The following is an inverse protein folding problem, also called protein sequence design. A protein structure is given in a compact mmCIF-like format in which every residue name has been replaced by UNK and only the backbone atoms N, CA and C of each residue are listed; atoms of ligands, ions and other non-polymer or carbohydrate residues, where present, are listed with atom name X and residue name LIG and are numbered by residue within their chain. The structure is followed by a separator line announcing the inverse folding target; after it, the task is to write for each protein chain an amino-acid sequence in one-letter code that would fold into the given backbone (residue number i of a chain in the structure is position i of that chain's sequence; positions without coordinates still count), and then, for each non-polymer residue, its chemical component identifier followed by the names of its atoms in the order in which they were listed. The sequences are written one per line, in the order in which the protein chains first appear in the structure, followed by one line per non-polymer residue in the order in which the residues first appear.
data_IF_962531933180
#
_entry.id   IF_962531933180
#
_cell.length_a   1.000
_cell.length_b   1.000
_cell.length_c   1.000
_cell.angle_alpha   90.00
_cell.angle_beta   90.00
_cell.angle_gamma   90.00
#
_symmetry.space_group_name_H-M   'P 1'
#
loop_
_entity.id
_entity.type
_entity.pdbx_description
1 polymer ?
#
# COMPACT_ATOMS: atom_id res chain seq x y z
N UNK A 1 -15.10 -9.60 -25.65
CA UNK A 1 -14.85 -8.03 -26.34
C UNK A 1 -15.37 -7.23 -25.84
N UNK A 2 -15.05 -5.63 -25.81
CA UNK A 2 -15.70 -5.18 -25.11
C UNK A 2 -15.22 -3.34 -25.70
N UNK A 3 -15.51 -4.19 -27.36
CA UNK A 3 -14.78 -2.94 -28.37
C UNK A 3 -15.74 -1.87 -29.06
N UNK A 4 -15.57 -2.26 -30.49
CA UNK A 4 -16.65 -1.55 -30.98
C UNK A 4 -17.57 -2.50 -31.50
N UNK A 5 -18.85 -2.18 -31.56
CA UNK A 5 -20.07 -2.92 -31.88
C UNK A 5 -19.92 -3.45 -33.23
N UNK A 6 -20.06 -2.55 -34.40
CA UNK A 6 -19.83 -2.31 -35.66
C UNK A 6 -18.61 -4.04 -35.80
N UNK A 7 -17.73 -4.50 -35.03
CA UNK A 7 -16.99 -5.30 -35.11
C UNK A 7 -16.68 -6.45 -34.67
N UNK A 8 -18.30 -6.61 -34.17
CA UNK A 8 -18.39 -7.91 -33.38
C UNK A 8 -18.84 -9.02 -33.80
N UNK A 9 -19.58 -9.00 -35.26
CA UNK A 9 -19.55 -10.25 -36.22
C UNK A 9 -18.40 -10.76 -36.55
N UNK A 10 -16.99 -9.65 -36.87
CA UNK A 10 -16.28 -10.21 -37.72
C UNK A 10 -15.17 -10.96 -36.67
N UNK A 11 -15.39 -10.30 -34.88
CA UNK A 11 -14.76 -11.04 -34.38
C UNK A 11 -15.12 -11.92 -33.45
N UNK A 12 -16.28 -12.23 -33.52
CA UNK A 12 -17.20 -13.91 -33.19
C UNK A 12 -16.60 -14.79 -34.49
N UNK A 13 -16.40 -14.34 -35.70
CA UNK A 13 -16.11 -14.88 -37.01
C UNK A 13 -14.67 -15.68 -36.63
N UNK A 14 -13.85 -14.78 -35.95
CA UNK A 14 -12.47 -15.00 -35.86
C UNK A 14 -11.72 -15.60 -34.87
N UNK A 15 -12.73 -15.38 -33.67
CA UNK A 15 -12.50 -16.23 -32.60
C UNK A 15 -12.98 -17.19 -31.90
N UNK A 16 -14.19 -17.40 -32.21
CA UNK A 16 -15.41 -17.89 -31.92
C UNK A 16 -15.35 -19.38 -31.91
N UNK A 17 -14.50 -19.88 -33.15
CA UNK A 17 -14.10 -21.26 -33.26
C UNK A 17 -12.57 -22.15 -32.48
N UNK A 18 -11.99 -20.86 -32.09
CA UNK A 18 -10.95 -20.92 -30.84
C UNK A 18 -11.17 -20.75 -29.37
N UNK A 19 -11.92 -20.25 -29.25
CA UNK A 19 -12.12 -19.64 -27.93
C UNK A 19 -13.99 -19.13 -27.63
N UNK A 20 -14.16 -19.50 -26.28
CA UNK A 20 -15.33 -19.23 -25.87
C UNK A 20 -15.41 -17.44 -25.95
N UNK A 21 -16.24 -17.03 -26.33
CA UNK A 21 -16.29 -15.29 -26.77
C UNK A 21 -17.45 -14.51 -25.72
N UNK A 22 -17.33 -14.05 -24.65
CA UNK A 22 -17.88 -13.29 -24.39
C UNK A 22 -18.45 -11.51 -24.88
N UNK A 23 -19.36 -10.98 -25.19
CA UNK A 23 -19.82 -9.91 -25.74
C UNK A 23 -19.84 -8.91 -24.91
N UNK A 24 -19.34 -7.46 -24.54
CA UNK A 24 -19.56 -6.30 -23.80
C UNK A 24 -20.04 -5.77 -24.58
N UNK A 25 -21.17 -4.36 -24.08
CA UNK A 25 -20.74 -2.82 -24.46
C UNK A 25 -19.49 -2.23 -24.61
N UNK A 26 -19.02 -1.33 -25.39
CA UNK A 26 -17.92 -1.00 -26.04
C UNK A 26 -17.10 -0.54 -24.27
N UNK A 27 -16.36 -0.77 -23.84
CA UNK A 27 -15.82 0.22 -22.75
C UNK A 27 -15.53 1.86 -22.78
N UNK A 28 -15.24 2.01 -24.31
CA UNK A 28 -14.71 3.34 -24.42
C UNK A 28 -15.95 3.98 -25.60
N UNK A 29 -17.36 4.28 -25.44
CA UNK A 29 -17.54 4.67 -26.63
C UNK A 29 -17.95 5.64 -27.01
N UNK A 30 -17.07 6.89 -26.24
CA UNK A 30 -16.82 7.96 -27.03
C UNK A 30 -15.31 8.35 -26.45
N UNK A 31 -14.17 9.63 -27.24
CA UNK A 31 -13.22 9.32 -26.28
C UNK A 31 -13.05 9.88 -25.15
N UNK A 32 -14.31 10.49 -24.77
CA UNK A 32 -14.22 11.51 -23.28
C UNK A 32 -15.54 10.18 -22.23
N UNK A 33 -15.97 9.31 -22.92
CA UNK A 33 -16.76 8.12 -22.24
C UNK A 33 -16.18 7.14 -21.84
N UNK A 34 -16.34 6.69 -20.38
CA UNK A 34 -15.73 5.37 -20.07
C UNK A 34 -16.85 4.54 -19.51
N UNK A 35 -17.81 3.42 -20.00
CA UNK A 35 -18.53 2.35 -19.39
C UNK A 35 -17.93 0.90 -19.43
N UNK A 36 -17.99 1.13 -18.29
CA UNK A 36 -17.08 -0.26 -17.87
C UNK A 36 -17.68 -1.24 -17.15
N UNK A 37 -19.41 -1.14 -16.82
CA UNK A 37 -19.63 -1.65 -16.45
C UNK A 37 -20.37 -2.93 -17.00
N UNK A 38 -20.93 -3.13 -18.00
CA UNK A 38 -20.79 -4.09 -18.82
C UNK A 38 -19.54 -5.63 -18.98
N UNK A 39 -18.48 -4.92 -19.51
CA UNK A 39 -17.33 -5.67 -19.39
C UNK A 39 -17.00 -6.27 -17.76
N UNK A 40 -17.26 -5.58 -16.58
CA UNK A 40 -17.09 -5.76 -15.34
C UNK A 40 -18.39 -7.41 -15.11
N UNK A 41 -19.40 -6.95 -15.82
CA UNK A 41 -20.21 -7.91 -15.64
C UNK A 41 -19.68 -9.25 -16.19
N UNK A 42 -19.28 -9.27 -17.29
CA UNK A 42 -18.87 -10.37 -18.60
C UNK A 42 -17.79 -10.83 -17.54
N UNK A 43 -17.18 -10.20 -17.09
CA UNK A 43 -15.29 -10.81 -16.36
C UNK A 43 -16.22 -11.41 -15.12
N UNK A 44 -16.86 -11.29 -14.13
CA UNK A 44 -17.35 -11.61 -13.30
C UNK A 44 -17.61 -13.42 -13.24
N UNK A 45 -18.61 -13.26 -14.74
CA UNK A 45 -19.10 -14.66 -15.12
C UNK A 45 -18.48 -15.64 -15.79
N UNK A 46 -17.32 -14.60 -16.49
CA UNK A 46 -15.86 -15.14 -17.19
C UNK A 46 -15.05 -16.23 -15.96
N UNK A 47 -14.82 -15.16 -14.84
CA UNK A 47 -14.52 -15.58 -13.40
C UNK A 47 -15.30 -16.77 -12.92
N UNK A 48 -16.41 -17.02 -12.76
CA UNK A 48 -17.63 -17.96 -12.16
C UNK A 48 -17.16 -18.88 -12.77
N UNK A 49 -17.23 -18.93 -14.37
CA UNK A 49 -17.20 -20.21 -15.14
C UNK A 49 -15.21 -20.47 -15.02
N UNK A 50 -14.75 -20.16 -14.68
CA UNK A 50 -13.58 -20.80 -14.58
C UNK A 50 -12.91 -21.16 -12.97
N UNK A 51 -13.66 -20.33 -11.88
CA UNK A 51 -13.39 -20.95 -10.28
C UNK A 51 -14.05 -22.58 -10.69
N UNK A 52 -15.80 -22.50 -11.12
CA UNK A 52 -16.07 -24.12 -11.12
C UNK A 52 -15.34 -25.20 -12.51
N UNK A 53 -15.08 -24.31 -13.63
CA UNK A 53 -13.94 -25.50 -14.54
C UNK A 53 -12.30 -25.68 -13.58
N UNK A 54 -11.85 -24.93 -13.03
CA UNK A 54 -10.27 -25.52 -12.46
C UNK A 54 -10.18 -25.89 -10.88
N UNK A 55 -11.18 -25.25 -10.39
CA UNK A 55 -10.86 -25.68 -8.51
C UNK A 55 -11.77 -26.79 -8.15
N UNK A 56 -10.81 -27.92 -7.91
CA UNK A 56 -11.31 -28.72 -6.89
C UNK A 56 -11.93 -28.15 -5.57
N UNK A 57 -13.42 -28.30 -5.45
CA UNK A 57 -13.97 -27.52 -4.25
C UNK A 57 -14.46 -26.14 -4.61
N UNK A 58 -14.40 -25.59 -5.66
CA UNK A 58 -14.87 -24.69 -6.06
C UNK A 58 -16.47 -24.45 -6.47
N UNK A 59 -16.74 -25.59 -6.76
CA UNK A 59 -18.14 -26.62 -7.27
C UNK A 59 -18.72 -26.24 -5.93
N UNK A 60 -18.00 -26.82 -4.71
CA UNK A 60 -18.85 -27.32 -3.78
C UNK A 60 -18.85 -25.95 -2.75
N UNK A 61 -17.96 -25.00 -2.70
CA UNK A 61 -18.00 -23.56 -2.46
C UNK A 61 -19.22 -22.90 -2.75
N UNK A 62 -19.53 -22.53 -4.38
CA UNK A 62 -20.28 -22.15 -5.16
C UNK A 62 -22.09 -22.56 -4.99
N UNK A 63 -21.59 -23.59 -4.59
CA UNK A 63 -23.52 -24.46 -3.94
C UNK A 63 -24.14 -24.12 -3.00
N UNK A 64 -22.74 -23.79 -2.03
CA UNK A 64 -22.87 -23.79 -0.32
C UNK A 64 -23.63 -21.80 -0.35
N UNK A 65 -23.30 -21.16 -1.81
CA UNK A 65 -23.53 -20.03 -1.96
C UNK A 65 -24.35 -19.48 -2.43
N UNK A 66 -25.67 -18.53 -1.75
CA UNK A 66 -26.70 -18.08 -2.52
C UNK A 66 -26.31 -16.63 -4.08
N UNK A 67 -25.07 -16.43 -3.54
CA UNK A 67 -24.81 -15.54 -4.69
C UNK A 67 -23.63 -15.95 -5.51
N UNK A 68 -23.32 -17.24 -5.04
CA UNK A 68 -21.85 -17.43 -6.28
C UNK A 68 -20.72 -17.22 -5.78
N UNK A 69 -19.56 -16.93 -5.95
CA UNK A 69 -18.01 -16.63 -5.55
C UNK A 69 -17.73 -15.22 -5.86
N UNK A 70 -17.41 -14.37 -5.14
CA UNK A 70 -16.91 -13.40 -5.03
C UNK A 70 -15.46 -13.03 -4.84
N UNK A 71 -14.54 -12.20 -6.16
CA UNK A 71 -13.41 -11.52 -6.31
C UNK A 71 -13.40 -10.98 -4.95
N UNK A 72 -12.19 -11.18 -4.05
CA UNK A 72 -11.84 -9.47 -2.66
C UNK A 72 -11.68 -8.61 -3.16
N UNK A 73 -10.85 -8.70 -4.53
CA UNK A 73 -10.93 -7.01 -5.34
C UNK A 73 -12.30 -6.22 -5.49
N UNK A 74 -13.40 -7.11 -6.04
CA UNK A 74 -14.69 -6.66 -5.90
C UNK A 74 -15.52 -6.17 -5.00
N UNK A 75 -15.13 -7.04 -3.43
CA UNK A 75 -15.69 -6.39 -2.42
C UNK A 75 -15.11 -4.99 -2.12
N UNK A 76 -13.76 -4.89 -2.25
CA UNK A 76 -13.08 -3.82 -1.95
C UNK A 76 -13.80 -2.50 -2.48
N UNK A 77 -14.16 -2.67 -3.91
CA UNK A 77 -14.27 -1.56 -5.02
C UNK A 77 -15.99 -1.76 -4.35
N UNK A 78 -16.57 -2.42 -4.43
CA UNK A 78 -18.28 -2.51 -3.43
C UNK A 78 -18.11 -1.64 -2.66
N UNK A 79 -17.37 -1.69 -1.46
CA UNK A 79 -17.29 -1.10 -0.26
C UNK A 79 -16.78 0.90 -0.46
N UNK A 80 -15.60 0.67 -1.67
CA UNK A 80 -15.08 2.35 -1.68
C UNK A 80 -15.62 3.35 -2.52
N UNK A 81 -16.56 1.95 -3.52
CA UNK A 81 -18.05 2.70 -3.75
C UNK A 81 -18.33 3.68 -3.05
N UNK A 82 -19.34 2.51 -2.12
CA UNK A 82 -20.37 2.78 -1.14
C UNK A 82 -19.72 3.85 -0.37
N UNK A 83 -18.64 3.70 0.66
CA UNK A 83 -18.09 4.95 0.97
C UNK A 83 -18.15 6.56 0.76
N UNK A 84 -17.78 6.61 -0.62
CA UNK A 84 -17.90 7.46 -1.77
C UNK A 84 -19.26 8.09 -2.02
N UNK A 85 -20.10 7.25 -2.19
CA UNK A 85 -21.41 7.37 -2.59
C UNK A 85 -22.43 8.20 -0.66
N UNK A 86 -21.82 7.47 0.03
CA UNK A 86 -22.30 8.12 1.31
C UNK A 86 -21.88 9.35 2.13
N UNK A 87 -20.72 9.46 1.23
CA UNK A 87 -19.97 10.62 1.62
C UNK A 87 -19.70 11.69 0.85
N UNK A 88 -20.57 12.25 0.26
CA UNK A 88 -20.13 13.34 -1.48
C UNK A 88 -19.04 13.88 -1.03
N UNK A 89 -18.01 14.25 -1.88
CA UNK A 89 -16.98 15.09 -1.92
C UNK A 89 -15.66 14.52 -0.88
N UNK A 90 -16.19 13.54 -0.27
CA UNK A 90 -14.58 12.74 0.26
C UNK A 90 -14.21 11.88 -0.64
N UNK A 91 -12.98 11.77 -0.42
CA UNK A 91 -12.01 10.26 -0.87
C UNK A 91 -11.81 9.24 -0.15
N UNK A 92 -11.93 7.70 -0.47
CA UNK A 92 -11.34 6.76 0.31
C UNK A 92 -10.86 5.92 -0.51
N UNK A 93 -9.87 4.96 0.18
CA UNK A 93 -9.03 3.92 0.15
C UNK A 93 -9.08 2.79 0.70
N UNK A 94 -8.98 2.17 -0.27
CA UNK A 94 -9.05 0.48 0.45
C UNK A 94 -7.46 -0.16 -0.01
N UNK A 95 -6.62 -0.67 0.38
CA UNK A 95 -5.26 -0.80 0.10
C UNK A 95 -4.83 -2.08 0.38
N UNK A 96 -4.85 -3.49 0.19
CA UNK A 96 -4.41 -4.68 0.41
C UNK A 96 -2.86 -5.32 -0.10
N UNK A 97 -2.11 -5.77 0.80
CA UNK A 97 -1.21 -6.00 0.02
C UNK A 97 -0.56 -7.44 1.00
N UNK A 98 -1.61 -8.22 0.44
CA UNK A 98 -1.29 -9.66 0.39
C UNK A 98 -0.17 -10.13 0.50
N UNK A 99 -0.26 -11.93 0.74
CA UNK A 99 0.64 -12.62 0.54
C UNK A 99 1.25 -13.14 -1.07
N UNK A 100 0.24 -13.21 -1.99
CA UNK A 100 0.42 -13.33 -3.30
C UNK A 100 0.04 -11.78 -4.36
N UNK A 101 -1.07 -11.33 -4.09
CA UNK A 101 -2.07 -10.58 -4.42
C UNK A 101 -2.13 -8.90 -3.80
N UNK A 102 -1.91 -8.38 -4.69
CA UNK A 102 -2.06 -6.59 -4.01
C UNK A 102 -3.14 -6.14 -4.57
N UNK A 103 -4.10 -5.30 -3.95
CA UNK A 103 -5.21 -4.53 -4.26
C UNK A 103 -5.67 -3.28 -3.99
N UNK A 104 -5.89 -2.63 -4.73
CA UNK A 104 -5.98 -0.98 -4.38
C UNK A 104 -7.29 -0.59 -5.09
N UNK A 105 -8.59 -0.10 -4.08
CA UNK A 105 -9.10 0.11 -4.30
C UNK A 105 -9.56 1.93 -4.24
N UNK A 106 -9.52 2.60 -4.79
CA UNK A 106 -9.98 4.30 -4.60
C UNK A 106 -10.98 4.90 -5.30
N UNK A 107 -11.72 5.68 -4.23
CA UNK A 107 -13.09 6.12 -4.59
C UNK A 107 -12.40 7.81 -4.53
N UNK A 108 -12.15 8.06 -5.42
CA UNK A 108 -11.60 9.96 -5.87
C UNK A 108 -12.45 10.36 -6.77
N UNK A 109 -12.61 11.73 -6.63
CA UNK A 109 -13.74 12.72 -7.07
C UNK A 109 -15.05 12.32 -7.44
N UNK A 110 -15.80 11.51 -6.96
CA UNK A 110 -16.73 10.61 -7.15
C UNK A 110 -16.44 9.56 -8.21
N UNK A 111 -15.59 8.91 -8.65
CA UNK A 111 -15.57 7.69 -9.31
C UNK A 111 -14.62 6.96 -8.37
N UNK A 112 -14.81 5.48 -8.92
CA UNK A 112 -14.04 4.50 -8.21
C UNK A 112 -13.69 3.47 -9.04
N UNK A 113 -12.06 3.38 -8.88
CA UNK A 113 -11.43 2.43 -9.39
C UNK A 113 -10.95 1.21 -8.72
N UNK A 114 -10.13 0.63 -9.06
CA UNK A 114 -9.65 -0.99 -8.60
C UNK A 114 -8.51 -1.30 -9.40
N UNK A 115 -7.24 -1.61 -8.73
CA UNK A 115 -6.12 -1.81 -9.31
C UNK A 115 -6.05 -3.54 -8.63
N UNK A 116 -5.86 -4.62 -9.66
CA UNK A 116 -5.21 -5.30 -9.17
C UNK A 116 -3.92 -6.12 -9.83
N UNK A 117 -3.00 -6.31 -8.92
CA UNK A 117 -1.32 -6.84 -9.15
C UNK A 117 -1.65 -8.52 -8.36
N UNK A 118 -1.14 -9.70 -9.53
CA UNK A 118 -0.93 -10.89 -8.80
C UNK A 118 0.59 -11.48 -8.60
N UNK A 119 1.74 -9.88 -9.16
CA UNK A 119 2.74 -10.18 -9.54
C UNK A 119 3.19 -9.08 -8.17
N UNK A 120 2.52 -8.41 -7.23
CA UNK A 120 3.09 -8.13 -6.15
C UNK A 120 2.60 -8.45 -4.83
N UNK A 121 3.22 -8.73 -4.03
CA UNK A 121 2.78 -9.85 -2.85
C UNK A 121 3.89 -9.46 -1.57
N UNK A 122 3.92 -9.65 -0.66
CA UNK A 122 5.21 -9.57 0.65
C UNK A 122 4.96 -11.28 0.92
N UNK A 123 4.36 -12.52 0.14
CA UNK A 123 4.64 -13.74 0.33
C UNK A 123 5.34 -14.62 -0.77
N UNK A 124 4.11 -15.12 -0.77
CA UNK A 124 4.28 -15.97 -2.31
C UNK A 124 4.69 -15.47 -3.57
N UNK A 125 4.42 -13.94 -3.57
CA UNK A 125 4.61 -13.22 -4.93
C UNK A 125 5.75 -11.97 -4.28
N UNK A 126 6.79 -12.37 -3.35
CA UNK A 126 7.76 -11.33 -2.46
C UNK A 126 8.76 -11.73 -3.74
N UNK A 127 9.02 -12.54 -4.12
CA UNK A 127 10.56 -12.50 -5.50
C UNK A 127 9.96 -11.64 -6.62
N UNK A 128 8.88 -11.55 -7.13
CA UNK A 128 7.92 -11.33 -8.34
C UNK A 128 7.92 -9.45 -8.00
N UNK A 129 7.55 -9.37 -6.39
CA UNK A 129 7.41 -7.63 -5.95
C UNK A 129 8.68 -7.51 -6.13
N UNK A 130 10.05 -7.87 -5.53
CA UNK A 130 11.26 -7.74 -5.91
C UNK A 130 12.10 -6.88 -7.06
N UNK A 131 11.36 -8.14 -8.04
CA UNK A 131 11.69 -7.81 -9.73
C UNK A 131 10.89 -6.42 -9.70
N UNK A 132 9.76 -6.01 -9.82
CA UNK A 132 8.89 -4.94 -9.72
C UNK A 132 9.73 -3.91 -9.52
N UNK A 133 9.41 -3.70 -8.51
CA UNK A 133 10.43 -2.61 -7.39
C UNK A 133 11.91 -2.67 -7.39
N UNK A 134 12.41 -3.24 -7.64
CA UNK A 134 13.75 -3.37 -7.51
C UNK A 134 14.74 -3.22 -6.25
N UNK A 135 15.63 -3.90 -5.98
CA UNK A 135 16.70 -3.80 -4.81
C UNK A 135 16.68 -2.83 -3.98
N UNK A 136 16.69 -1.53 -5.25
CA UNK A 136 17.11 -0.03 -4.87
C UNK A 136 15.80 0.58 -3.78
N UNK A 137 14.73 0.51 -4.31
CA UNK A 137 13.42 0.84 -3.46
C UNK A 137 13.60 -0.29 -2.21
N UNK A 138 13.99 -1.04 -2.32
CA UNK A 138 13.99 -1.85 -0.89
C UNK A 138 14.73 -1.03 -0.08
N UNK A 139 16.16 -0.96 -0.26
CA UNK A 139 16.83 0.02 -0.08
C UNK A 139 16.90 0.69 0.64
N UNK A 140 16.53 1.49 0.11
CA UNK A 140 15.88 3.25 0.55
C UNK A 140 15.41 3.23 1.92
N UNK A 141 14.77 2.09 2.03
CA UNK A 141 14.24 2.02 3.62
C UNK A 141 14.62 1.57 4.71
N UNK A 142 16.22 0.77 4.37
CA UNK A 142 17.05 0.42 5.27
C UNK A 142 17.42 1.24 5.90
N UNK A 143 17.61 1.12 7.68
CA UNK A 143 18.67 1.68 8.30
C UNK A 143 20.26 1.16 8.52
N UNK A 144 20.50 0.23 7.80
CA UNK A 144 21.69 -0.65 7.62
C UNK A 144 21.92 -0.70 5.76
N UNK A 145 23.30 -0.98 5.93
CA UNK A 145 23.52 -1.17 4.38
C UNK A 145 23.71 -2.64 4.35
N UNK A 146 23.13 -2.89 2.95
CA UNK A 146 22.39 -4.06 2.54
C UNK A 146 22.97 -4.66 1.24
N UNK A 147 23.14 -5.70 0.92
CA UNK A 147 23.42 -6.22 -0.74
C UNK A 147 22.48 -6.68 -1.30
N UNK A 148 21.92 -6.28 -2.90
CA UNK A 148 21.26 -6.69 -3.92
C UNK A 148 21.01 -8.34 -3.67
N UNK A 149 22.02 -8.95 -2.79
CA UNK A 149 22.00 -10.92 -2.75
C UNK A 149 21.61 -10.97 -1.38
N UNK A 150 21.37 -10.16 -0.26
CA UNK A 150 20.86 -9.90 1.10
C UNK A 150 19.40 -10.23 0.82
N UNK A 151 19.27 -8.99 -0.10
CA UNK A 151 17.78 -8.35 -0.41
C UNK A 151 17.35 -9.71 -1.16
N UNK A 152 17.64 -9.78 -1.98
CA UNK A 152 17.24 -11.30 -3.10
C UNK A 152 16.88 -12.44 -2.06
N UNK A 153 17.80 -12.88 -1.25
CA UNK A 153 17.54 -13.78 -0.79
C UNK A 153 16.64 -14.12 0.44
N UNK A 154 16.86 -12.48 1.18
CA UNK A 154 14.97 -12.40 1.94
C UNK A 154 14.13 -12.46 1.16
N UNK A 155 13.93 -12.26 -0.09
CA UNK A 155 12.72 -12.59 -0.74
C UNK A 155 12.20 -13.79 -1.38
N UNK A 156 13.48 -14.50 -1.81
CA UNK A 156 13.14 -15.95 -2.04
C UNK A 156 12.79 -16.80 -1.05
N UNK A 157 13.92 -16.92 0.12
CA UNK A 157 13.01 -17.06 1.31
C UNK A 157 11.37 -16.93 1.92
N UNK A 158 11.31 -15.58 1.80
CA UNK A 158 9.71 -15.65 2.02
C UNK A 158 8.69 -16.23 1.17
N UNK A 159 9.62 -16.11 -0.49
CA UNK A 159 8.33 -17.04 -1.15
C UNK A 159 8.53 -18.21 -1.33
N UNK A 160 9.30 -19.14 -0.42
CA UNK A 160 9.32 -20.15 -0.05
C UNK A 160 8.19 -20.97 0.59
N UNK A 161 8.67 -19.92 1.66
CA UNK A 161 8.20 -19.65 3.53
C UNK A 161 6.92 -18.42 3.58
N UNK A 162 5.79 -18.38 3.17
CA UNK A 162 5.41 -17.18 3.17
C UNK A 162 4.43 -16.63 4.06
N UNK A 163 4.34 -17.83 4.80
CA UNK A 163 4.01 -17.72 6.46
C UNK A 163 5.09 -17.32 7.51
N UNK A 164 6.60 -17.36 7.13
CA UNK A 164 7.16 -17.16 7.94
C UNK A 164 6.84 -15.23 8.06
N UNK A 165 7.58 -15.65 10.14
CA UNK A 165 7.61 -14.35 10.59
C UNK A 165 9.00 -13.84 10.67
N UNK A 166 9.16 -12.45 10.86
CA UNK A 166 10.48 -11.84 11.08
C UNK A 166 11.09 -12.22 12.15
N UNK A 167 12.65 -13.32 12.63
CA UNK A 167 12.76 -13.68 13.82
C UNK A 167 13.73 -12.69 14.32
N UNK A 168 14.28 -11.69 13.53
CA UNK A 168 14.70 -10.56 14.24
C UNK A 168 14.68 -9.29 13.30
N UNK A 169 15.42 -8.23 14.16
CA UNK A 169 15.13 -6.67 13.57
C UNK A 169 15.20 -6.65 12.39
N UNK A 170 16.82 -7.02 11.60
CA UNK A 170 16.76 -7.33 10.23
C UNK A 170 16.40 -7.41 9.76
N UNK A 171 15.28 -8.99 10.00
CA UNK A 171 14.52 -9.19 8.86
C UNK A 171 13.35 -8.59 8.97
N UNK A 172 12.67 -7.98 10.33
CA UNK A 172 11.84 -7.39 9.98
C UNK A 172 12.00 -6.05 8.94
N UNK A 173 12.98 -5.47 9.49
CA UNK A 173 12.90 -4.20 8.64
C UNK A 173 12.90 -4.34 6.98
N UNK A 174 13.90 -5.68 6.98
CA UNK A 174 13.80 -6.21 5.32
C UNK A 174 12.29 -6.16 4.92
N UNK A 175 11.48 -6.65 6.03
CA UNK A 175 10.30 -7.19 5.46
C UNK A 175 8.98 -5.95 5.41
N UNK A 176 9.40 -5.06 6.41
CA UNK A 176 8.82 -3.86 6.55
C UNK A 176 9.35 -2.63 5.08
N UNK A 177 10.60 -2.62 5.04
CA UNK A 177 11.00 -2.38 3.53
C UNK A 177 10.71 -3.04 2.23
N UNK A 178 10.17 -3.74 1.91
CA UNK A 178 10.12 -4.73 1.14
C UNK A 178 8.54 -3.99 0.56
N UNK A 179 7.33 -4.17 2.10
CA UNK A 179 6.05 -4.10 2.30
C UNK A 179 6.11 -2.58 1.59
N UNK A 180 6.94 -1.41 2.17
CA UNK A 180 6.99 0.08 1.59
C UNK A 180 6.94 0.22 0.16
N UNK A 181 8.04 -0.66 -0.37
CA UNK A 181 8.26 -0.07 -1.91
C UNK A 181 7.43 -0.95 -2.86
N UNK A 182 6.53 -2.16 -2.04
CA UNK A 182 5.04 -3.20 -2.54
C UNK A 182 4.08 -2.00 -3.17
N UNK A 183 4.16 -1.62 -1.40
CA UNK A 183 2.69 -0.64 -1.18
C UNK A 183 3.12 0.74 -2.27
N UNK A 184 3.78 1.51 -2.28
CA UNK A 184 4.31 2.67 -3.10
C UNK A 184 4.22 2.48 -4.41
N UNK A 185 4.51 1.29 -4.78
CA UNK A 185 4.41 0.83 -6.56
C UNK A 185 3.28 0.41 -6.32
N UNK A 186 2.06 -0.25 -5.79
CA UNK A 186 0.66 -0.21 -6.20
C UNK A 186 0.08 0.98 -6.42
N UNK A 187 0.59 1.98 -5.27
CA UNK A 187 -0.18 3.06 -5.35
C UNK A 187 -0.34 3.81 -6.76
N UNK A 188 1.01 3.88 -6.97
CA UNK A 188 2.04 4.26 -8.35
C UNK A 188 1.31 4.02 -9.57
N UNK A 189 1.12 2.68 -9.78
CA UNK A 189 0.29 2.11 -10.94
C UNK A 189 -1.21 2.49 -10.55
N UNK A 190 -2.13 2.26 -9.71
CA UNK A 190 -2.88 2.85 -9.73
C UNK A 190 -3.84 4.36 -9.97
N UNK A 191 -2.82 5.27 -9.94
CA UNK A 191 -3.06 6.74 -9.69
C UNK A 191 -3.82 7.12 -11.02
N UNK A 192 -3.42 6.33 -12.13
CA UNK A 192 -3.88 6.88 -13.55
C UNK A 192 -4.84 6.45 -13.65
N UNK A 193 -5.88 5.34 -13.05
CA UNK A 193 -6.83 5.21 -13.00
C UNK A 193 -7.72 6.20 -12.12
N UNK A 194 -7.35 6.71 -11.24
CA UNK A 194 -8.22 8.03 -10.73
C UNK A 194 -7.56 9.51 -10.35
N UNK A 195 -7.03 9.90 -11.14
CA UNK A 195 -6.32 11.13 -11.99
C UNK A 195 -6.86 11.33 -13.14
N UNK A 196 -7.38 12.47 -13.47
CA UNK A 196 -7.77 13.01 -14.68
C UNK A 196 -6.00 13.04 -15.60
N UNK A 197 -6.93 12.50 -16.81
CA UNK A 197 -5.39 12.68 -18.12
C UNK A 197 -4.70 13.92 -18.05
N UNK A 198 -5.26 14.74 -17.76
CA UNK A 198 -4.40 15.82 -18.06
C UNK A 198 -3.44 16.37 -17.18
N UNK A 199 -3.85 15.38 -15.74
CA UNK A 199 -2.59 15.70 -14.69
C UNK A 199 -1.62 14.80 -14.47
N UNK A 200 -1.51 13.63 -15.56
CA UNK A 200 -1.02 12.41 -15.35
C UNK A 200 0.29 12.54 -15.48
N UNK A 201 0.88 14.02 -16.35
CA UNK A 201 2.11 14.82 -16.08
C UNK A 201 3.07 14.96 -14.80
N UNK A 202 2.48 15.19 -13.83
CA UNK A 202 2.40 15.30 -12.53
C UNK A 202 2.41 14.71 -11.32
N UNK A 203 3.42 13.16 -11.37
CA UNK A 203 3.48 12.68 -10.59
C UNK A 203 4.21 12.84 -9.62
N UNK A 204 4.54 13.96 -9.33
CA UNK A 204 4.88 14.65 -7.87
C UNK A 204 3.96 15.87 -7.73
N UNK A 205 3.25 15.66 -7.88
CA UNK A 205 1.78 16.19 -7.36
C UNK A 205 1.42 15.51 -5.58
N UNK A 206 1.28 16.11 -4.96
CA UNK A 206 0.80 15.16 -3.56
C UNK A 206 -0.35 14.39 -4.15
N UNK A 207 -0.91 13.31 -3.03
CA UNK A 207 -1.89 12.61 -3.29
C UNK A 207 -3.04 14.08 -2.98
N UNK A 208 -4.22 13.35 -3.34
CA UNK A 208 -4.99 13.78 -3.08
C UNK A 208 -5.65 14.01 -1.84
N UNK A 209 -6.42 14.64 -0.91
CA UNK A 209 -6.72 14.23 0.12
C UNK A 209 -7.90 13.44 0.10
N UNK A 210 -7.23 12.33 1.40
CA UNK A 210 -8.14 10.81 1.53
C UNK A 210 -8.45 11.14 2.89
N UNK A 211 -10.17 10.94 3.26
CA UNK A 211 -10.60 10.91 4.86
C UNK A 211 -10.44 10.05 5.29
N UNK A 212 -10.68 9.19 4.76
CA UNK A 212 -10.09 7.69 5.12
C UNK A 212 -9.32 6.48 4.58
N UNK A 213 -8.06 5.70 4.91
CA UNK A 213 -7.18 4.85 4.01
C UNK A 213 -8.07 3.79 5.26
N UNK A 214 -8.01 2.63 4.76
CA UNK A 214 -8.37 0.83 5.27
C UNK A 214 -7.03 0.59 4.37
N UNK A 215 -6.58 -0.28 5.08
CA UNK A 215 -5.72 -1.33 4.93
C UNK A 215 -6.00 -2.61 5.31
N UNK A 216 -5.33 -3.73 4.68
CA UNK A 216 -5.72 -5.05 4.80
C UNK A 216 -4.29 -5.86 4.45
N UNK A 217 -4.23 -7.01 4.63
CA UNK A 217 -2.85 -7.91 4.56
C UNK A 217 -2.32 -7.95 5.72
N UNK A 218 -1.84 -9.27 5.76
CA UNK A 218 -0.67 -9.73 7.17
C UNK A 218 0.10 -8.64 7.69
N UNK A 219 0.90 -8.23 6.67
CA UNK A 219 2.23 -7.06 6.75
C UNK A 219 2.33 -6.13 7.33
N UNK A 220 0.59 -5.68 7.19
CA UNK A 220 0.02 -4.17 7.66
C UNK A 220 -1.01 -4.42 8.98
N UNK A 221 -1.68 -5.63 9.00
CA UNK A 221 -2.39 -5.66 9.95
C UNK A 221 -2.11 -6.23 11.33
N UNK A 222 -0.82 -7.28 10.79
CA UNK A 222 -0.53 -8.15 12.40
C UNK A 222 1.06 -7.47 12.41
N UNK A 223 1.56 -5.88 12.61
CA UNK A 223 2.54 -5.83 13.10
C UNK A 223 2.79 -6.14 14.81
N UNK A 224 1.75 -6.16 15.27
CA UNK A 224 2.24 -6.59 16.57
C UNK A 224 1.97 -5.20 17.60
N UNK A 225 2.11 -3.53 16.82
CA UNK A 225 1.93 -2.41 17.12
C UNK A 225 1.45 -1.83 16.35
N UNK A 226 0.03 -1.33 17.11
CA UNK A 226 -0.84 -0.07 15.47
C UNK A 226 -0.03 1.23 14.79
N UNK A 227 1.13 1.61 16.19
CA UNK A 227 1.55 2.76 15.50
C UNK A 227 2.82 2.10 13.96
N UNK A 228 3.20 1.17 14.33
CA UNK A 228 3.93 0.34 13.58
C UNK A 228 3.59 0.48 11.94
N UNK A 229 1.70 -0.41 12.32
CA UNK A 229 1.07 0.11 10.84
C UNK A 229 0.63 1.03 10.23
N UNK A 230 0.68 2.09 11.26
CA UNK A 230 -0.03 3.81 10.60
C UNK A 230 1.54 3.97 10.46
N UNK A 231 2.15 3.93 10.68
CA UNK A 231 3.64 4.60 10.31
C UNK A 231 4.08 3.88 8.38
N UNK A 232 3.74 2.70 8.34
CA UNK A 232 4.06 1.47 7.25
C UNK A 232 3.20 2.22 6.23
N UNK A 233 2.20 2.93 6.70
CA UNK A 233 1.42 3.16 5.59
C UNK A 233 1.42 4.95 5.21
N UNK A 234 1.76 5.83 6.37
CA UNK A 234 2.05 7.00 6.30
C UNK A 234 3.35 7.32 5.31
N UNK A 235 4.01 6.26 5.38
CA UNK A 235 6.00 6.23 4.84
C UNK A 235 5.54 6.21 3.08
N UNK A 236 5.13 4.61 2.78
CA UNK A 236 4.07 4.15 1.31
C UNK A 236 3.10 4.84 1.13
N UNK A 237 1.70 5.22 1.27
CA UNK A 237 1.02 6.43 0.57
C UNK A 237 1.39 7.41 0.81
N UNK A 238 2.27 8.00 1.47
CA UNK A 238 2.43 10.07 2.10
C UNK A 238 1.25 10.50 1.97
N UNK A 239 0.30 10.04 2.52
CA UNK A 239 -1.43 10.99 2.65
C UNK A 239 -1.48 12.21 3.08
N UNK A 240 -1.71 13.26 2.63
CA UNK A 240 -1.87 14.76 2.73
C UNK A 240 -3.23 15.15 3.85
N UNK A 241 -2.85 16.15 4.77
CA UNK A 241 -4.22 16.46 5.24
C UNK A 241 -4.43 15.46 6.52
N UNK A 242 -5.60 15.86 6.52
CA UNK A 242 -6.28 14.79 7.74
C UNK A 242 -7.04 13.67 7.34
N UNK A 243 -6.51 12.48 7.61
CA UNK A 243 -6.98 11.08 7.53
C UNK A 243 -7.36 9.98 8.29
N UNK A 244 -8.64 9.52 8.59
CA UNK A 244 -8.48 8.12 9.63
C UNK A 244 -7.95 7.04 9.06
N UNK A 245 -7.05 6.59 9.65
CA UNK A 245 -6.09 5.21 9.48
C UNK A 245 -6.60 4.01 10.06
N UNK A 246 -7.36 2.77 9.30
CA UNK A 246 -7.84 2.16 9.70
C UNK A 246 -7.24 0.77 9.55
N UNK A 247 -7.61 -0.55 9.74
CA UNK A 247 -7.15 -1.78 9.35
C UNK A 247 -7.81 -2.91 9.66
N UNK A 248 -8.12 -3.95 8.65
CA UNK A 248 -9.01 -5.18 8.65
C UNK A 248 -8.30 -5.77 8.66
N UNK A 249 -7.88 -6.33 9.76
CA UNK A 249 -7.27 -7.51 10.25
C UNK A 249 -7.86 -9.05 10.37
N UNK A 250 -9.29 -9.09 9.97
CA UNK A 250 -10.09 -9.97 10.04
C UNK A 250 -10.61 -10.16 8.67
N UNK A 251 -10.07 -9.84 7.42
CA UNK A 251 -11.57 -9.18 6.01
C UNK A 251 -12.73 -9.02 6.18
N UNK A 252 -13.28 -8.61 7.03
CA UNK A 252 -14.29 -7.49 7.16
C UNK A 252 -15.00 -7.24 5.70
N UNK A 253 -14.10 -6.41 5.18
CA UNK A 253 -14.25 -5.45 4.12
C UNK A 253 -14.66 -6.80 2.78
N UNK A 254 -14.18 -7.68 2.75
CA UNK A 254 -13.96 -8.94 2.11
C UNK A 254 -15.42 -9.45 1.71
N UNK A 255 -15.91 -9.78 3.51
CA UNK A 255 -17.66 -10.28 3.55
C UNK A 255 -18.76 -9.25 3.47
N UNK A 256 -18.45 -8.13 3.81
CA UNK A 256 -19.38 -6.70 3.83
C UNK A 256 -19.77 -6.72 2.16
N UNK A 257 -18.48 -6.65 1.04
CA UNK A 257 -18.64 -6.63 -0.46
C UNK A 257 -19.38 -7.72 -0.63
N UNK A 258 -19.15 -8.88 -0.15
CA UNK A 258 -20.21 -10.28 -0.37
C UNK A 258 -21.24 -9.68 -0.36
N UNK A 259 -21.70 -9.47 1.08
CA UNK A 259 -23.10 -9.26 1.84
C UNK A 259 -23.60 -8.20 1.24
N UNK A 260 -22.67 -7.07 0.81
CA UNK A 260 -23.31 -5.81 -0.45
C UNK A 260 -24.32 -6.52 -1.68
N UNK A 261 -24.04 -7.34 -1.84
CA UNK A 261 -24.85 -7.94 -3.02
C UNK A 261 -26.18 -8.44 -2.82
N UNK A 262 -26.29 -8.81 -1.43
CA UNK A 262 -27.36 -9.58 -1.00
C UNK A 262 -28.04 -8.25 -0.62
N UNK A 263 -27.83 -7.66 0.26
CA UNK A 263 -28.16 -6.72 1.40
C UNK A 263 -27.82 -5.70 1.58
N UNK A 264 -27.87 -4.68 0.58
CA UNK A 264 -26.77 -3.41 1.42
C UNK A 264 -26.95 -2.37 2.05
N UNK A 265 -28.40 -2.95 2.61
CA UNK A 265 -28.66 -1.94 3.93
C UNK A 265 -28.13 -2.48 5.27
N UNK A 266 -27.96 -3.77 5.11
CA UNK A 266 -26.72 -4.21 6.06
C UNK A 266 -25.40 -3.76 6.49
N UNK A 267 -24.78 -3.46 5.37
CA UNK A 267 -23.71 -3.29 5.10
C UNK A 267 -23.82 -2.27 6.15
N UNK A 268 -24.27 -1.35 6.48
CA UNK A 268 -23.54 0.44 6.96
C UNK A 268 -23.70 0.08 8.32
N UNK A 269 -24.63 -0.62 8.98
CA UNK A 269 -24.31 -0.94 10.49
C UNK A 269 -23.36 -1.68 10.87
N UNK A 270 -22.75 -2.66 10.24
CA UNK A 270 -22.06 -3.77 10.19
C UNK A 270 -20.45 -3.21 9.81
N UNK A 271 -20.45 -1.82 8.82
CA UNK A 271 -19.27 -1.05 8.69
C UNK A 271 -19.01 -0.63 9.54
N UNK A 272 -20.03 0.10 10.39
CA UNK A 272 -20.12 1.23 11.92
C UNK A 272 -19.53 0.53 12.83
N UNK A 273 -20.41 -0.33 12.99
CA UNK A 273 -20.45 -1.38 14.46
C UNK A 273 -19.37 -2.39 14.77
N UNK A 274 -17.79 -1.94 14.01
CA UNK A 274 -16.59 -2.42 14.31
C UNK A 274 -16.62 -3.72 14.18
N UNK A 275 -16.02 -3.89 12.68
CA UNK A 275 -15.10 -5.48 12.88
C UNK A 275 -13.58 -4.62 12.10
N UNK A 276 -13.54 -3.07 11.90
CA UNK A 276 -12.24 -2.17 11.20
C UNK A 276 -11.61 -2.28 12.60
N UNK A 277 -10.55 -1.95 13.06
CA UNK A 277 -9.74 -1.68 14.29
C UNK A 277 -9.33 0.16 13.73
N UNK A 278 -9.80 0.80 14.43
CA UNK A 278 -9.51 2.49 14.11
C UNK A 278 -7.52 2.87 14.73
N UNK A 279 -6.81 2.94 13.67
CA UNK A 279 -5.11 3.23 14.21
C UNK A 279 -5.41 4.77 14.55
N UNK A 280 -6.25 5.35 14.56
CA UNK A 280 -6.63 6.90 14.89
C UNK A 280 -6.55 8.20 13.39
N UNK A 281 -6.53 8.89 14.00
CA UNK A 281 -6.80 10.46 13.41
C UNK A 281 -5.56 10.75 12.99
N UNK A 282 -5.00 10.30 11.81
CA UNK A 282 -3.79 11.00 11.10
C UNK A 282 -3.84 12.94 10.59
N UNK A 283 -2.92 13.76 11.06
CA UNK A 283 -2.78 15.24 10.52
C UNK A 283 -1.34 15.04 9.71
N UNK A 284 -1.37 15.13 8.40
CA UNK A 284 -0.12 14.90 7.75
C UNK A 284 0.38 16.52 6.93
N UNK A 285 1.53 17.01 7.67
CA UNK A 285 1.97 18.14 6.70
C UNK A 285 2.77 18.05 5.47
N UNK A 286 1.83 18.71 4.43
CA UNK A 286 2.71 19.01 3.18
C UNK A 286 3.78 20.09 3.13
N UNK A 287 4.68 20.14 2.60
CA UNK A 287 5.46 20.84 1.91
C UNK A 287 7.38 20.48 2.91
N UNK A 288 8.26 21.07 3.28
CA UNK A 288 9.71 20.67 3.26
C UNK A 288 9.99 21.35 5.18
N UNK A 289 10.24 20.41 6.12
CA UNK A 289 10.66 21.46 7.15
C UNK A 289 11.56 21.73 7.03
N UNK A 290 11.95 23.15 7.99
CA UNK A 290 12.96 24.19 7.77
C UNK A 290 13.84 23.22 9.04
N UNK A 291 14.86 22.21 8.87
CA UNK A 291 15.53 21.06 10.12
C UNK A 291 14.76 21.10 11.32
N UNK A 292 15.33 21.39 12.31
CA UNK A 292 14.45 21.11 13.62
C UNK A 292 13.41 21.91 13.88
N UNK A 293 13.75 22.84 13.32
CA UNK A 293 12.54 24.13 13.85
C UNK A 293 11.11 23.25 13.89
N UNK A 294 10.10 24.37 14.53
CA UNK A 294 8.65 24.12 14.49
C UNK A 294 7.83 23.78 13.24
N UNK A 295 7.32 22.61 13.40
CA UNK A 295 6.44 22.37 12.30
C UNK A 295 5.27 22.12 12.02
N UNK A 296 4.24 21.97 13.74
CA UNK A 296 3.10 22.66 13.68
C UNK A 296 3.14 22.73 15.26
N UNK A 297 2.26 23.21 15.66
CA UNK A 297 1.86 23.65 17.06
C UNK A 297 0.22 22.77 17.00
N UNK A 298 -0.02 22.57 18.35
CA UNK A 298 -1.03 21.35 18.66
C UNK A 298 -1.95 22.23 19.70
N UNK A 299 -3.02 21.92 20.00
CA UNK A 299 -3.83 22.52 21.32
C UNK A 299 -4.95 21.38 21.17
N UNK A 300 -4.80 20.71 21.13
CA UNK A 300 -5.91 19.48 22.39
C UNK A 300 -6.88 20.15 23.59
N UNK A 301 -8.10 19.40 23.45
CA UNK A 301 -9.30 20.23 24.34
C UNK A 301 -10.00 18.67 24.37
N UNK A 302 -9.43 17.91 25.96
CA UNK A 302 -10.19 16.79 25.73
C UNK A 302 -11.58 16.63 26.63
N UNK A 303 -12.47 15.78 26.65
CA UNK A 303 -13.84 15.61 27.11
C UNK A 303 -14.02 16.25 28.34
N UNK A 304 -12.97 16.60 29.26
CA UNK A 304 -13.10 16.55 30.40
C UNK A 304 -13.01 18.09 30.75
N UNK A 305 -12.85 18.85 29.51
CA UNK A 305 -12.28 20.20 29.44
C UNK A 305 -10.39 20.63 29.32
N UNK A 306 -9.96 19.41 30.14
CA UNK A 306 -8.30 19.87 30.00
C UNK A 306 -7.86 20.38 28.34
N UNK A 307 -7.23 21.16 28.65
CA UNK A 307 -6.09 22.08 27.45
C UNK A 307 -4.77 21.24 27.03
N UNK A 308 -4.30 20.88 26.03
CA UNK A 308 -2.85 21.18 26.22
C UNK A 308 -2.17 21.81 25.12
N UNK A 309 -1.42 21.69 25.11
CA UNK A 309 -0.40 22.33 24.34
C UNK A 309 0.86 22.12 23.48
N UNK A 310 1.06 21.25 22.09
CA UNK A 310 2.05 20.67 22.12
C UNK A 310 3.21 21.44 21.08
N UNK A 311 4.23 21.73 21.07
CA UNK A 311 5.30 21.90 19.82
C UNK A 311 5.93 21.02 19.08
N UNK A 312 6.03 20.71 17.67
CA UNK A 312 6.01 19.48 17.08
C UNK A 312 7.78 20.10 16.37
N UNK A 313 8.87 19.57 16.01
CA UNK A 313 9.43 19.89 15.42
C UNK A 313 9.69 18.95 14.22
N UNK A 314 10.10 19.62 13.09
CA UNK A 314 10.06 19.09 11.70
C UNK A 314 10.78 18.20 12.06
N UNK A 315 10.30 17.27 10.62
CA UNK A 315 10.93 15.62 10.36
C UNK A 315 10.60 14.41 11.52
N UNK A 316 9.78 14.76 13.00
CA UNK A 316 9.17 14.02 13.91
C UNK A 316 8.04 13.44 13.44
N UNK A 317 7.99 12.93 13.88
CA UNK A 317 6.06 11.38 13.76
C UNK A 317 6.08 11.71 15.02
N UNK A 318 4.90 12.89 15.27
CA UNK A 318 4.56 13.04 16.68
C UNK A 318 2.84 11.95 16.67
N UNK A 319 3.04 11.16 18.15
CA UNK A 319 1.99 10.25 18.62
C UNK A 319 0.90 10.85 20.06
N UNK A 320 0.03 11.23 19.43
CA UNK A 320 -0.69 11.22 21.25
C UNK A 320 -1.73 10.29 21.78
N UNK A 321 -1.45 10.26 22.93
CA UNK A 321 -2.00 8.75 23.23
C UNK A 321 -3.79 9.22 24.03
N UNK A 322 -4.69 9.37 22.60
CA UNK A 322 -6.19 9.79 22.68
C UNK A 322 -6.84 8.26 22.54
N UNK A 323 -7.11 7.44 23.53
CA UNK A 323 -7.92 6.31 23.75
C UNK A 323 -9.74 5.96 22.52
N UNK A 324 -8.71 4.48 22.19
CA UNK A 324 -9.58 4.41 21.17
C UNK A 324 -11.39 5.03 21.34
N UNK A 325 -12.04 5.44 20.53
CA UNK A 325 -13.31 6.14 20.49
C UNK A 325 -13.55 7.40 21.07
N UNK A 326 -12.13 7.83 21.82
CA UNK A 326 -12.46 9.07 22.48
C UNK A 326 -12.03 9.91 21.47
N UNK A 327 -12.91 11.24 21.32
CA UNK A 327 -12.97 12.59 20.72
C UNK A 327 -12.42 13.38 21.36
N UNK A 328 -11.46 14.58 21.05
CA UNK A 328 -11.29 15.56 21.30
C UNK A 328 -11.30 16.66 20.11
N UNK A 329 -11.42 17.66 21.10
CA UNK A 329 -11.06 19.44 19.89
C UNK A 329 -9.51 19.71 19.61
N UNK A 330 -9.28 19.42 18.26
CA UNK A 330 -7.80 19.73 17.99
C UNK A 330 -7.67 21.08 17.26
N UNK A 331 -7.15 22.01 17.49
CA UNK A 331 -6.47 23.38 16.60
C UNK A 331 -5.08 23.00 16.39
N UNK A 332 -4.62 22.40 14.85
CA UNK A 332 -3.61 22.66 14.65
C UNK A 332 -3.10 23.37 13.47
N UNK A 333 -1.80 24.08 13.63
CA UNK A 333 -1.26 25.52 12.93
C UNK A 333 -0.08 24.88 12.53
N UNK A 334 0.23 24.78 11.15
CA UNK A 334 1.31 24.37 10.42
C UNK A 334 2.31 25.68 10.78
N UNK A 335 4.05 25.58 10.80
CA UNK A 335 4.73 26.21 10.75
C UNK A 335 5.33 26.69 9.40
N UNK A 336 6.30 27.35 9.67
CA UNK A 336 6.69 28.48 8.45
C UNK A 336 7.44 27.35 7.13
N UNK A 337 6.30 27.32 6.07
CA UNK A 337 6.86 26.24 5.10
C UNK A 337 5.81 25.02 4.94
N UNK A 338 5.18 24.63 5.63
CA UNK A 338 4.51 23.79 6.24
C UNK A 338 2.92 24.30 5.68
N UNK A 339 1.90 23.00 5.56
CA UNK A 339 0.41 23.19 4.97
C UNK A 339 -0.16 21.79 5.75
N UNK A 340 -1.33 22.09 5.80
CA UNK A 340 -2.19 20.61 6.09
C UNK A 340 -3.61 21.40 4.91
N UNK A 341 -3.64 20.63 4.13
CA UNK A 341 -4.27 20.24 2.86
C UNK A 341 -4.12 21.89 2.52
N UNK A 342 -3.24 22.48 1.87
CA UNK A 342 -2.95 23.67 1.16
C UNK A 342 -3.48 25.06 2.91
N UNK A 343 -3.75 24.61 3.68
CA UNK A 343 -4.29 25.54 5.40
C UNK A 343 -3.08 25.74 5.73
N UNK A 344 -2.73 27.07 6.59
CA UNK A 344 -2.04 27.08 7.84
C UNK A 344 -2.63 26.80 8.90
N UNK A 345 -3.55 26.43 9.39
CA UNK A 345 -4.68 25.81 10.51
C UNK A 345 -5.66 25.54 9.96
N UNK A 346 -5.74 24.02 11.03
CA UNK A 346 -7.41 23.66 11.30
C UNK A 346 -7.94 23.49 12.30
N UNK A 347 -9.13 23.50 12.53
CA UNK A 347 -10.01 23.24 13.18
C UNK A 347 -10.88 21.75 13.52
N UNK A 348 -10.68 20.98 14.21
CA UNK A 348 -10.89 19.52 13.83
C UNK A 348 -11.69 18.72 15.31
N UNK A 349 -12.36 17.59 15.15
CA UNK A 349 -12.73 16.50 15.71
C UNK A 349 -11.83 15.84 15.80
N UNK A 350 -10.64 15.52 16.56
CA UNK A 350 -9.80 14.19 16.28
C UNK A 350 -10.35 13.20 17.29
N UNK A 351 -10.56 11.92 16.15
CA UNK A 351 -11.13 10.47 17.15
C UNK A 351 -9.66 10.04 17.49
N UNK A 352 -9.71 9.29 18.61
CA UNK A 352 -8.35 8.39 19.17
C UNK A 352 -8.25 7.18 18.63
N UNK A 353 -7.62 6.00 18.36
CA UNK A 353 -7.07 4.77 17.48
C UNK A 353 -6.61 4.51 18.78
N UNK A 354 -6.30 2.96 18.27
CA UNK A 354 -5.10 2.31 18.63
C UNK A 354 -3.88 2.64 18.93
N UNK A 355 -3.56 3.46 18.36
CA UNK A 355 -2.09 4.09 17.71
C UNK A 355 -2.51 5.49 18.10
N UNK A 356 -3.52 5.99 18.73
CA UNK A 356 -3.61 7.51 18.99
C UNK A 356 -4.67 8.31 18.20
N UNK A 357 -3.81 9.67 18.39
CA UNK A 357 -3.39 10.86 17.46
C UNK A 357 -2.48 11.04 16.92
N UNK A 358 -1.91 11.10 15.51
CA UNK A 358 -0.92 11.34 15.23
C UNK A 358 -0.97 12.60 13.87
N UNK A 359 0.29 12.88 14.68
CA UNK A 359 0.55 14.56 13.41
C UNK A 359 2.14 13.95 12.84
N UNK A 360 2.04 13.68 11.70
CA UNK A 360 2.84 13.55 10.62
C UNK A 360 3.97 14.92 10.38
N UNK A 361 4.89 15.24 11.08
CA UNK A 361 5.85 16.56 10.43
C UNK A 361 6.86 16.31 9.81
N UNK A 362 6.89 15.06 8.95
CA UNK A 362 7.95 14.52 8.61
C UNK A 362 8.24 15.54 7.11
N UNK A 363 6.93 16.08 6.22
CA UNK A 363 6.82 17.20 5.28
C UNK A 363 6.45 15.38 4.35
N UNK A 364 6.23 16.48 2.54
CA UNK A 364 5.60 15.74 1.81
C UNK A 364 6.24 16.65 0.43
N UNK A 365 6.92 15.61 -0.55
CA UNK A 365 7.19 14.14 -0.27
C UNK A 365 8.44 14.08 0.94
N UNK A 366 8.33 12.92 1.44
CA UNK A 366 9.22 12.70 2.80
C UNK A 366 10.64 12.52 2.90
N UNK A 367 11.07 13.53 3.13
CA UNK A 367 12.77 13.59 3.39
C UNK A 367 13.67 12.59 3.59
N UNK A 368 13.71 11.55 3.29
CA UNK A 368 14.41 10.35 3.69
C UNK A 368 15.86 10.82 2.79
N UNK A 369 16.62 10.62 3.87
CA UNK A 369 18.54 10.82 3.58
C UNK A 369 18.87 9.94 2.73
N UNK A 370 19.92 10.38 1.27
CA UNK A 370 20.79 9.11 0.78
C UNK A 370 21.80 9.00 1.10
N UNK A 371 22.30 9.46 2.86
CA UNK A 371 23.25 9.40 3.88
C UNK A 371 22.67 8.35 4.56
N UNK A 372 23.64 7.24 4.55
CA UNK A 372 23.55 5.94 5.37
C UNK A 372 23.32 6.00 6.60
N UNK A 373 24.03 6.98 7.55
CA UNK A 373 23.95 7.50 9.08
C UNK A 373 23.07 7.76 9.38
N UNK A 374 22.47 9.28 8.39
CA UNK A 374 21.03 10.05 8.47
C UNK A 374 20.34 9.28 8.35
N UNK A 375 20.04 8.69 7.36
CA UNK A 375 18.38 7.39 7.26
C UNK A 375 18.46 6.97 8.25
N UNK A 376 19.70 6.13 8.96
CA UNK A 376 19.05 4.80 9.84
C UNK A 376 18.83 5.95 11.50
N UNK A 377 19.41 6.72 11.70
CA UNK A 377 19.02 7.94 12.59
C UNK A 377 17.20 8.32 12.23
N UNK A 378 17.02 8.61 11.39
CA UNK A 378 15.80 9.17 11.12
C UNK A 378 14.42 7.85 11.01
N UNK A 379 14.75 6.56 10.08
CA UNK A 379 14.22 5.60 9.96
C UNK A 379 14.02 4.77 11.36
N UNK A 380 15.49 4.89 12.53
CA UNK A 380 14.83 4.55 13.98
C UNK A 380 14.36 5.54 14.87
N UNK A 381 14.48 6.80 14.59
CA UNK A 381 14.08 7.56 15.54
C UNK A 381 12.13 7.62 15.00
N UNK A 382 11.85 7.32 13.68
CA UNK A 382 10.45 7.26 13.31
C UNK A 382 10.00 5.86 13.91
N UNK A 383 10.38 4.83 14.13
CA UNK A 383 10.06 3.73 14.95
C UNK A 383 9.99 4.01 15.91
N UNK A 384 10.98 4.41 16.96
CA UNK A 384 10.56 4.64 18.62
C UNK A 384 9.12 5.83 18.69
N UNK A 385 9.41 6.93 17.45
CA UNK A 385 8.32 7.48 17.57
C UNK A 385 6.99 6.99 17.55
N UNK A 386 6.42 6.01 16.57
CA UNK A 386 5.31 5.31 16.58
C UNK A 386 4.96 4.01 17.54
N UNK A 387 5.62 3.89 18.09
CA UNK A 387 6.03 2.52 19.06
C UNK A 387 6.07 2.86 20.68
N UNK A 388 6.45 3.95 21.14
CA UNK A 388 6.83 4.59 22.31
C UNK A 388 8.55 4.31 22.63
N UNK A 389 8.60 4.51 23.63
CA UNK A 389 9.67 4.42 24.34
C UNK A 389 10.57 3.17 23.90
N UNK A 390 9.49 2.19 24.43
CA UNK A 390 9.89 0.35 24.15
C UNK A 390 10.96 0.01 22.57
N UNK A 391 10.80 1.25 21.67
CA UNK A 391 12.10 0.84 20.68
C UNK A 391 13.22 1.63 20.65
N UNK A 392 13.68 2.28 21.85
CA UNK A 392 14.82 3.13 22.20
C UNK A 392 15.13 1.87 22.62
N UNK A 393 14.99 0.88 23.45
CA UNK A 393 15.83 -0.45 23.71
C UNK A 393 16.51 -1.15 22.56
N UNK A 394 15.66 -1.20 21.82
CA UNK A 394 15.69 -1.77 20.26
C UNK A 394 17.18 -0.84 19.47
N UNK A 395 18.40 -0.83 20.13
CA UNK A 395 19.40 -0.40 19.84
C UNK A 395 19.74 0.47 18.26
N UNK A 396 19.01 1.33 18.16
CA UNK A 396 20.06 1.71 17.31
C UNK A 396 21.51 2.39 17.51
N UNK A 397 22.04 2.37 18.33
CA UNK A 397 23.22 2.22 18.42
C UNK A 397 24.14 1.04 17.16
N UNK A 398 23.21 -0.04 17.64
CA UNK A 398 23.89 -1.77 17.19
C UNK A 398 23.61 -1.29 15.37
N UNK A 399 22.64 -0.74 15.56
CA UNK A 399 22.15 -0.41 13.40
C UNK A 399 22.97 0.59 13.19
N UNK A 400 23.49 1.69 13.89
CA UNK A 400 24.47 2.66 13.37
C UNK A 400 25.73 2.00 13.33
N UNK A 401 26.60 1.10 14.08
CA UNK A 401 27.77 0.83 14.32
C UNK A 401 27.88 -0.18 12.95
N UNK A 402 27.05 -1.24 13.14
CA UNK A 402 27.16 -2.08 11.68
C UNK A 402 27.25 -1.83 10.69
N UNK A 403 26.43 -0.34 10.65
CA UNK A 403 26.59 0.22 9.00
C UNK A 403 27.61 1.31 9.18
N UNK A 404 27.93 1.70 10.25
CA UNK A 404 29.80 2.39 10.26
C UNK A 404 30.79 0.94 9.85
N UNK A 405 30.79 0.26 10.55
CA UNK A 405 31.66 -0.72 10.18
C UNK A 405 32.39 -1.53 9.00
N UNK A 406 30.52 -1.71 8.31
CA UNK A 406 30.40 -1.90 6.97
C UNK A 406 31.42 -0.80 6.02
N UNK A 407 31.06 0.35 6.64
CA UNK A 407 31.11 1.68 5.49
C UNK A 407 32.81 1.82 5.53
N UNK A 408 33.22 1.58 7.04
CA UNK A 408 34.86 1.61 7.33
C UNK A 408 35.59 0.70 7.05
N UNK A 409 34.98 -0.68 7.09
CA UNK A 409 35.90 -1.61 6.64
C UNK A 409 36.30 -1.53 4.82
N UNK A 410 35.51 -1.16 4.27
CA UNK A 410 35.66 -0.97 2.63
C UNK A 410 35.54 -2.59 2.18
N UNK A 411 34.98 -3.62 2.55
CA UNK A 411 34.94 -4.71 2.28
C UNK A 411 34.45 -4.87 1.09
N UNK A 412 35.01 -4.60 -0.11
CA UNK A 412 34.50 -5.16 -1.54
C UNK A 412 33.90 -6.47 -1.13
N UNK A 413 32.73 -6.16 -1.65
CA UNK A 413 31.59 -7.45 -1.43
C UNK A 413 32.38 -8.40 -2.86
N UNK A 414 32.65 -10.41 -2.55
CA UNK A 414 33.63 -10.45 -3.33
C UNK A 414 32.44 -10.88 -4.24
N UNK A 415 33.07 -10.34 -5.49
CA UNK A 415 32.50 -10.33 -6.76
C UNK A 415 31.60 -12.04 -7.03
N UNK A 416 31.02 -11.78 -7.34
CA UNK A 416 29.25 -13.02 -7.51
C UNK A 416 30.64 -13.77 -8.53
N UNK A 417 30.94 -15.07 -7.91
CA UNK A 417 31.41 -15.65 -8.45
C UNK A 417 30.89 -16.77 -9.71
N UNK A 418 31.04 -15.82 -10.45
CA UNK A 418 30.44 -16.31 -12.04
C UNK A 418 30.93 -17.62 -12.39
N UNK A 419 30.39 -18.72 -12.17
CA UNK A 419 31.36 -20.15 -12.65
C UNK A 419 30.95 -19.64 -14.43
N UNK A 420 32.60 -19.90 -14.26
CA UNK A 420 33.07 -20.71 -15.45
C UNK A 420 32.63 -21.24 -16.45
N UNK A 421 31.40 -21.27 -17.00
CA UNK A 421 31.06 -22.30 -17.72
C UNK A 421 32.04 -22.82 -18.74
N UNK A 422 32.65 -24.12 -19.03
CA UNK A 422 33.81 -24.76 -19.93
C UNK A 422 32.99 -24.54 -20.94
N UNK A 423 34.41 -23.40 -21.69
CA UNK A 423 34.40 -23.40 -23.21
C UNK A 423 33.89 -24.52 -23.94
N UNK A 424 33.41 -25.05 -24.72
CA UNK A 424 33.29 -26.53 -25.47
C UNK A 424 34.41 -25.94 -26.52
N UNK A 425 35.21 -27.44 -26.60
CA UNK A 425 36.85 -27.20 -27.66
C UNK A 425 36.39 -26.77 -29.30
N UNK A 426 36.54 -26.08 -29.67
CA UNK A 426 36.54 -25.78 -30.81
C UNK A 426 36.96 -26.73 -32.11
N UNK A 427 35.49 -27.40 -32.94
CA UNK A 427 35.96 -28.33 -33.68
C UNK A 427 36.66 -27.64 -34.98
N UNK A 428 37.87 -28.44 -34.73
CA UNK A 428 38.48 -27.87 -36.27
C UNK A 428 37.75 -28.60 -37.25
N UNK A 429 37.95 -27.85 -38.58
CA UNK A 429 37.67 -28.31 -39.23
C UNK A 429 38.74 -28.87 -40.29
N UNK A 430 38.16 -29.96 -40.61
CA UNK A 430 39.30 -30.66 -41.42
C UNK A 430 39.48 -30.12 -42.70
N UNK A 431 40.37 -29.61 -42.87
CA UNK A 431 40.44 -29.20 -44.47
C UNK A 431 40.23 -30.58 -45.34
N UNK A 432 39.71 -31.03 -46.03
CA UNK A 432 39.14 -32.10 -47.38
C UNK A 432 40.69 -31.52 -48.34
N UNK A 433 41.71 -31.69 -48.56
CA UNK A 433 42.47 -31.85 -49.61
C UNK A 433 41.97 -32.74 -50.80
N UNK A 434 41.44 -32.19 -52.12
CA UNK A 434 40.97 -32.84 -53.27
C UNK A 434 42.59 -33.20 -53.87
N UNK A 435 42.56 -34.36 -54.73
CA UNK A 435 43.15 -34.63 -55.74
C UNK A 435 42.32 -35.03 -56.68
#
# INVERSE_FOLDING_TARGET
YAGNSALEDEIQSLFGPHAHLMLAQNVRPSLEDEALESAQLQLALAFDSFAEARGVGFDLVGSMSAVGILPNAQSYNLIANYLGKASPGKNFMIADVGSAVSTMSAHVSGSTATTIRTDIGIGHSARATLEQVGTNAVRHWLPFSATDNEILAYALNKTLRPASIPEGLRALYLEHALLRAALRHLLMISRPAWTPTQALDDLREPLPAFSRIIAAGAGITQTGRPGMSAMLLLDALEPVGVTQLEIDPNALISALGALARVNSEAVVPLLDASGLESLGTCISLSGQPRGSRTAARVQIRLPDGTREKYTIPGGSLWVYPLGLGVHAESRVSAGRGMHIDGRRSIRLSVEGGKAGVIIDARGRPLPLSENLKTRAEQISGWYAQATGDLVREIDSEWLLNEAIEESLTGQRTPEPYVREVPQEPRRRRRRDEAD
#
